data_IF_320083887447
#
_entry.id   IF_320083887447
#
_cell.length_a   1.000
_cell.length_b   1.000
_cell.length_c   1.000
_cell.angle_alpha   90.00
_cell.angle_beta   90.00
_cell.angle_gamma   90.00
#
_symmetry.space_group_name_H-M   'P 1'
#
loop_
_entity.id
_entity.type
_entity.pdbx_description
1 polymer ?
#
# COMPACT_ATOMS: atom_id res chain seq x y z
N UNK A 1 -47.24 37.18 3.67
CA UNK A 1 -46.91 35.86 2.93
C UNK A 1 -45.70 36.40 2.58
N UNK A 2 -44.76 35.64 2.64
CA UNK A 2 -43.16 36.18 1.74
C UNK A 2 -42.64 34.77 1.77
N UNK A 3 -42.83 33.90 0.50
CA UNK A 3 -41.82 32.81 0.03
C UNK A 3 -40.26 32.87 0.20
N UNK A 4 -39.11 31.84 0.69
CA UNK A 4 -38.13 32.11 0.86
C UNK A 4 -37.95 31.18 -0.23
N UNK A 5 -37.00 31.48 -1.51
CA UNK A 5 -36.56 30.69 -2.09
C UNK A 5 -35.13 30.18 -1.55
N UNK A 6 -35.24 28.60 -1.45
CA UNK A 6 -33.58 27.82 -0.85
C UNK A 6 -33.49 28.48 -2.56
N UNK A 7 -31.73 29.05 -2.72
CA UNK A 7 -30.82 28.19 -3.89
C UNK A 7 -30.22 27.08 -3.75
N UNK A 8 -30.15 26.27 -4.46
CA UNK A 8 -29.63 25.24 -5.16
C UNK A 8 -27.95 25.69 -5.64
N UNK A 9 -27.45 25.22 -4.80
CA UNK A 9 -25.81 25.77 -5.37
C UNK A 9 -25.43 24.30 -5.43
N UNK A 10 -25.42 23.97 -7.13
CA UNK A 10 -24.79 23.28 -8.34
C UNK A 10 -22.81 23.21 -7.65
N UNK A 11 -22.66 22.03 -7.32
CA UNK A 11 -21.13 21.56 -7.17
C UNK A 11 -20.55 21.29 -8.42
N UNK A 12 -19.83 22.33 -9.00
CA UNK A 12 -18.97 22.47 -10.29
C UNK A 12 -17.77 21.38 -10.23
N UNK A 13 -18.45 20.02 -10.28
CA UNK A 13 -17.10 19.06 -10.47
C UNK A 13 -16.16 19.18 -11.75
N UNK A 14 -15.00 19.64 -10.95
CA UNK A 14 -13.81 19.73 -12.26
C UNK A 14 -13.57 18.94 -12.86
N UNK A 15 -12.81 18.83 -14.00
CA UNK A 15 -12.85 17.56 -14.74
C UNK A 15 -11.35 17.07 -14.43
N UNK A 16 -10.43 17.73 -13.92
CA UNK A 16 -9.48 17.04 -13.74
C UNK A 16 -9.18 16.15 -12.17
N UNK A 17 -10.30 16.20 -11.21
CA UNK A 17 -9.91 15.23 -10.16
C UNK A 17 -10.93 14.20 -10.46
N UNK A 18 -11.81 13.77 -11.71
CA UNK A 18 -12.49 12.84 -12.06
C UNK A 18 -11.45 11.43 -12.55
N UNK A 19 -10.30 12.10 -13.58
CA UNK A 19 -9.12 11.25 -13.82
C UNK A 19 -8.05 11.01 -12.59
N UNK A 20 -8.01 11.40 -12.12
CA UNK A 20 -7.06 10.60 -10.75
C UNK A 20 -7.68 9.92 -10.15
N UNK A 21 -9.12 10.10 -9.84
CA UNK A 21 -10.03 9.10 -8.91
C UNK A 21 -10.36 8.08 -9.85
N UNK A 22 -10.42 7.99 -10.87
CA UNK A 22 -10.36 6.77 -11.77
C UNK A 22 -9.66 5.64 -12.11
N UNK A 23 -8.19 6.41 -12.00
CA UNK A 23 -7.10 5.27 -11.99
C UNK A 23 -6.20 4.81 -11.06
N UNK A 24 -6.54 5.61 -9.54
CA UNK A 24 -6.66 5.06 -8.23
C UNK A 24 -7.54 3.86 -8.15
N UNK A 25 -8.79 4.03 -8.03
CA UNK A 25 -9.72 2.81 -8.37
C UNK A 25 -9.90 1.58 -9.24
N UNK A 26 -9.24 1.83 -10.23
CA UNK A 26 -8.92 1.17 -11.03
C UNK A 26 -7.84 0.34 -10.70
N UNK A 27 -6.59 1.04 -10.45
CA UNK A 27 -5.29 -0.22 -9.36
C UNK A 27 -5.61 -0.23 -8.20
N UNK A 28 -6.88 -0.26 -7.69
CA UNK A 28 -7.17 -0.74 -6.61
C UNK A 28 -8.22 -2.28 -6.35
N UNK A 29 -8.90 -1.98 -7.95
CA UNK A 29 -9.98 -3.07 -7.94
C UNK A 29 -8.71 -4.47 -8.52
N UNK A 30 -7.74 -4.28 -8.72
CA UNK A 30 -6.87 -5.22 -9.08
C UNK A 30 -5.71 -6.01 -8.25
N UNK A 31 -5.89 -5.28 -6.91
CA UNK A 31 -5.46 -5.84 -5.88
C UNK A 31 -5.99 -6.99 -5.44
N UNK A 32 -5.30 -8.26 -4.99
CA UNK A 32 -5.66 -9.56 -4.16
C UNK A 32 -6.13 -9.05 -2.80
N UNK A 33 -6.62 -9.91 -2.08
CA UNK A 33 -6.98 -9.52 -0.69
C UNK A 33 -6.59 -10.43 0.26
N UNK A 34 -6.14 -11.53 -0.62
CA UNK A 34 -5.82 -12.35 0.54
C UNK A 34 -4.40 -13.12 0.31
N UNK A 35 -3.45 -13.76 1.34
CA UNK A 35 -2.09 -14.07 0.74
C UNK A 35 -2.53 -15.45 -0.32
N UNK A 36 -3.96 -15.91 -0.17
CA UNK A 36 -3.43 -16.85 -1.38
C UNK A 36 -3.66 -16.45 -2.63
N UNK A 37 -4.37 -15.06 -2.52
CA UNK A 37 -4.75 -14.77 -3.96
C UNK A 37 -3.01 -14.02 -4.29
N UNK A 38 -2.49 -13.64 -3.48
CA UNK A 38 -0.73 -12.92 -4.14
C UNK A 38 -0.02 -13.89 -4.71
N UNK A 39 0.11 -13.20 -5.57
CA UNK A 39 1.31 -13.95 -6.99
C UNK A 39 2.49 -13.85 -6.05
N UNK A 40 3.68 -14.84 -6.27
CA UNK A 40 5.14 -14.53 -5.79
C UNK A 40 5.41 -14.24 -4.75
N UNK A 41 6.66 -14.22 -4.04
CA UNK A 41 7.14 -13.80 -2.42
C UNK A 41 6.99 -14.58 -1.80
N UNK A 42 6.83 -16.15 -2.48
CA UNK A 42 6.86 -17.30 -1.60
C UNK A 42 6.74 -17.36 -0.14
N UNK A 43 8.37 -16.93 0.26
CA UNK A 43 9.04 -16.67 1.13
C UNK A 43 8.37 -16.00 2.38
N UNK A 44 8.17 -14.63 1.80
CA UNK A 44 7.54 -13.99 2.66
C UNK A 44 6.08 -14.10 3.27
N UNK A 45 5.00 -14.55 2.34
CA UNK A 45 4.03 -15.04 2.26
C UNK A 45 4.32 -16.29 3.66
N UNK A 46 4.92 -17.59 3.22
CA UNK A 46 5.16 -18.44 4.38
C UNK A 46 5.60 -18.07 5.52
N UNK A 47 6.26 -16.71 5.79
CA UNK A 47 6.74 -15.75 7.02
C UNK A 47 5.80 -15.15 7.74
N UNK A 48 4.93 -14.71 7.01
CA UNK A 48 3.79 -13.89 7.18
C UNK A 48 2.34 -14.92 7.52
N UNK A 49 2.30 -15.59 6.89
CA UNK A 49 1.12 -16.33 7.48
C UNK A 49 1.63 -17.12 8.82
N UNK A 50 2.40 -17.78 8.95
CA UNK A 50 2.83 -17.94 10.70
C UNK A 50 2.23 -17.33 11.71
N UNK A 51 3.42 -15.77 11.03
CA UNK A 51 2.97 -14.70 12.48
C UNK A 51 1.81 -14.01 12.32
N UNK A 52 1.21 -13.81 11.35
CA UNK A 52 -0.37 -13.55 11.50
C UNK A 52 -1.67 -14.87 12.53
N UNK A 53 -1.05 -15.95 11.73
CA UNK A 53 -1.45 -17.10 12.53
C UNK A 53 -1.05 -17.15 13.82
N UNK A 54 0.10 -17.22 14.63
CA UNK A 54 0.71 -16.97 16.00
C UNK A 54 -0.36 -15.73 16.48
N UNK A 55 -0.30 -14.32 16.05
CA UNK A 55 -0.69 -13.29 16.28
C UNK A 55 -2.49 -13.49 17.03
N UNK A 56 -3.10 -13.82 15.74
CA UNK A 56 -4.55 -14.72 16.17
C UNK A 56 -4.47 -15.65 17.65
N UNK A 57 -3.67 -16.26 17.90
CA UNK A 57 -3.68 -17.63 18.63
C UNK A 57 -3.95 -17.40 19.99
N UNK A 58 -2.75 -15.84 20.06
CA UNK A 58 -2.45 -15.41 21.08
C UNK A 58 -3.79 -14.29 21.59
N UNK A 59 -4.50 -14.12 20.37
CA UNK A 59 -5.19 -13.00 20.61
C UNK A 59 -4.75 -10.91 21.07
N UNK A 60 -3.54 -11.51 19.62
CA UNK A 60 -2.64 -10.08 20.30
C UNK A 60 -2.55 -9.47 18.84
N UNK A 61 -1.77 -8.30 18.95
CA UNK A 61 -1.28 -7.47 17.80
C UNK A 61 -0.38 -7.79 16.97
N UNK A 62 0.25 -8.27 15.68
CA UNK A 62 0.96 -8.21 15.06
C UNK A 62 2.08 -7.40 15.29
N UNK A 63 3.65 -7.81 15.39
CA UNK A 63 4.63 -7.38 15.71
C UNK A 63 4.55 -6.53 14.69
N UNK A 64 5.36 -5.24 14.66
CA UNK A 64 5.87 -4.48 13.58
C UNK A 64 6.09 -4.88 12.45
N UNK A 65 6.15 -4.45 11.79
CA UNK A 65 6.88 -5.07 9.92
C UNK A 65 7.08 -4.12 9.23
N UNK A 66 8.51 -4.05 9.02
CA UNK A 66 9.11 -3.69 7.50
C UNK A 66 8.98 -4.49 6.25
N UNK A 67 8.62 -3.12 5.55
CA UNK A 67 8.82 -4.37 4.45
C UNK A 67 9.57 -3.35 3.19
N UNK A 68 10.54 -3.47 2.33
CA UNK A 68 11.20 -3.25 1.82
C UNK A 68 12.10 -3.85 0.47
N UNK A 69 12.10 -3.05 -0.51
CA UNK A 69 12.69 -3.41 -1.89
C UNK A 69 11.99 -2.34 -3.11
N UNK A 70 12.97 -2.94 -4.03
CA UNK A 70 12.18 -1.91 -5.41
C UNK A 70 10.79 -0.88 -5.54
N UNK A 71 10.28 -0.21 -6.04
CA UNK A 71 9.39 0.15 -5.78
C UNK A 71 8.53 -0.46 -7.08
N UNK A 72 6.90 -0.58 -6.55
CA UNK A 72 5.94 -1.35 -7.42
C UNK A 72 5.61 -3.05 -7.41
N UNK A 73 5.94 -3.61 -6.60
CA UNK A 73 6.49 -4.90 -6.09
C UNK A 73 5.29 -4.71 -5.12
N UNK A 74 4.37 -4.45 -4.91
CA UNK A 74 3.06 -4.33 -3.72
C UNK A 74 3.54 -4.10 -2.27
N UNK A 75 3.88 -3.28 -1.90
CA UNK A 75 4.60 -3.54 -0.01
C UNK A 75 2.81 -3.19 0.08
N UNK A 76 2.30 -1.52 -0.36
CA UNK A 76 0.84 -1.14 0.11
C UNK A 76 -0.16 -2.01 -0.24
N UNK A 77 -0.18 -3.47 -1.12
CA UNK A 77 -0.90 -4.22 -1.60
C UNK A 77 -0.55 -5.54 -0.24
N UNK A 78 0.00 -5.76 -0.02
CA UNK A 78 0.75 -6.96 1.27
C UNK A 78 0.17 -6.27 2.71
N UNK A 79 0.46 -5.04 2.72
CA UNK A 79 0.47 -4.17 4.07
C UNK A 79 -1.48 -4.41 4.00
N UNK A 80 -2.12 -4.20 3.21
CA UNK A 80 -3.84 -4.18 2.92
C UNK A 80 -4.20 -5.56 3.48
N UNK A 81 -3.35 -6.55 2.52
CA UNK A 81 -3.70 -8.04 3.17
C UNK A 81 -3.44 -8.73 4.38
N UNK A 82 -2.23 -8.22 4.96
CA UNK A 82 -2.05 -8.36 6.63
C UNK A 82 -3.36 -7.62 7.81
N UNK A 83 -3.88 -6.58 7.38
CA UNK A 83 -4.64 -6.02 7.97
C UNK A 83 -6.11 -6.77 8.01
N UNK A 84 -6.14 -7.17 6.29
CA UNK A 84 -7.35 -8.11 6.31
C UNK A 84 -7.47 -9.31 7.10
N UNK A 85 -6.10 -10.21 7.11
CA UNK A 85 -6.04 -10.77 7.82
C UNK A 85 -5.95 -11.44 8.79
N UNK A 86 -5.69 -10.30 9.42
CA UNK A 86 -5.98 -10.07 11.09
C UNK A 86 -7.30 -9.41 11.37
N UNK A 87 -8.10 -8.98 10.21
CA UNK A 87 -9.64 -8.88 11.02
C UNK A 87 -10.24 -7.71 11.18
N UNK A 88 -8.98 -6.53 11.25
CA UNK A 88 -8.30 -5.57 11.70
C UNK A 88 -8.57 -4.17 10.25
N UNK A 89 -9.31 -2.88 10.73
CA UNK A 89 -8.42 -1.89 9.84
C UNK A 89 -6.87 -1.33 9.36
N UNK A 90 -7.02 -0.35 8.61
CA UNK A 90 -5.47 -0.02 8.09
C UNK A 90 -6.29 1.09 7.89
N UNK A 91 -4.96 2.18 8.39
CA UNK A 91 -4.91 3.61 8.01
C UNK A 91 -3.76 3.52 7.22
N UNK A 92 -3.70 4.30 5.80
CA UNK A 92 -1.96 4.47 4.95
C UNK A 92 -1.77 5.63 4.97
N UNK A 93 -0.67 5.88 5.15
CA UNK A 93 -0.20 7.41 4.84
C UNK A 93 1.40 7.52 4.54
N UNK A 94 2.39 8.52 4.11
CA UNK A 94 3.56 7.88 3.61
C UNK A 94 4.43 8.89 4.63
N UNK A 95 5.30 8.64 4.15
CA UNK A 95 6.62 9.63 5.47
C UNK A 95 6.29 10.88 5.02
N UNK A 96 6.66 11.48 3.72
CA UNK A 96 5.96 12.82 3.40
C UNK A 96 5.16 13.51 3.78
N UNK A 97 4.21 12.59 4.12
CA UNK A 97 2.67 13.71 4.67
C UNK A 97 2.35 13.80 6.15
N UNK A 98 3.66 13.17 6.76
CA UNK A 98 3.22 13.40 8.10
C UNK A 98 4.72 14.69 8.39
N UNK A 99 4.29 15.66 8.62
CA UNK A 99 5.32 16.82 8.50
C UNK A 99 5.65 16.87 9.62
N UNK A 100 4.94 17.26 11.11
CA UNK A 100 5.52 17.51 12.41
C UNK A 100 4.71 16.34 12.73
N UNK A 101 5.24 15.97 14.45
CA UNK A 101 5.28 15.32 15.19
C UNK A 101 3.40 15.55 15.31
N UNK A 102 2.79 16.20 16.01
CA UNK A 102 1.48 16.85 16.17
C UNK A 102 0.24 15.76 14.81
N UNK A 103 1.03 15.50 13.29
CA UNK A 103 0.48 14.50 12.12
C UNK A 103 0.35 13.57 12.84
N UNK A 104 1.45 12.81 13.06
CA UNK A 104 1.96 11.56 13.39
C UNK A 104 0.63 10.76 15.02
N UNK A 105 1.09 11.79 16.07
CA UNK A 105 -0.25 12.00 17.19
C UNK A 105 -1.53 11.96 16.77
N UNK A 106 -2.10 12.44 16.08
CA UNK A 106 -3.48 12.53 15.38
C UNK A 106 -4.06 11.49 14.64
N UNK A 107 -2.35 10.57 13.69
CA UNK A 107 -2.74 8.99 13.30
C UNK A 107 -3.01 8.28 14.45
N UNK A 108 -1.66 8.51 15.24
CA UNK A 108 -2.34 7.15 15.99
C UNK A 108 -3.17 7.35 17.40
N UNK A 109 -3.65 8.01 17.91
CA UNK A 109 -4.42 8.09 18.70
C UNK A 109 -6.18 8.55 18.28
N UNK A 110 -6.06 8.13 16.53
CA UNK A 110 -7.11 7.54 16.24
C UNK A 110 -7.55 5.93 16.07
N UNK A 111 -6.52 5.77 16.05
CA UNK A 111 -6.67 3.99 15.73
C UNK A 111 -7.06 3.12 16.50
N UNK A 112 -7.72 2.23 16.34
CA UNK A 112 -8.56 1.28 17.62
C UNK A 112 -7.28 -0.21 17.88
N UNK A 113 -7.80 -0.79 18.73
CA UNK A 113 -7.27 -1.86 19.27
C UNK A 113 -7.24 -2.94 18.06
N UNK A 114 -5.84 -3.30 17.47
CA UNK A 114 -5.48 -4.23 16.38
C UNK A 114 -4.95 -3.59 15.22
N UNK A 115 -5.29 -2.11 15.21
CA UNK A 115 -5.75 -1.37 13.67
C UNK A 115 -3.97 -1.61 13.07
N UNK A 116 -3.73 -1.50 11.98
CA UNK A 116 -3.16 -1.04 11.20
C UNK A 116 -2.39 -0.12 10.67
N UNK A 117 -0.84 0.55 11.02
CA UNK A 117 -0.73 1.83 10.51
C UNK A 117 0.28 1.44 9.44
N UNK A 118 -0.13 1.79 7.98
CA UNK A 118 0.92 1.79 6.82
C UNK A 118 1.59 3.36 6.90
N UNK A 119 2.91 3.11 7.12
CA UNK A 119 3.21 4.63 6.65
C UNK A 119 4.68 4.34 4.86
N UNK A 120 4.04 4.24 3.97
CA UNK A 120 4.88 4.35 2.58
C UNK A 120 6.19 5.43 2.93
N UNK A 121 7.43 5.10 2.20
CA UNK A 121 8.17 5.10 2.32
C UNK A 121 9.10 6.55 3.73
N UNK A 122 8.76 4.96 4.47
CA UNK A 122 9.13 5.62 6.42
C UNK A 122 10.44 6.31 6.29
N UNK A 123 11.45 5.96 5.50
CA UNK A 123 12.83 6.58 5.67
C UNK A 123 12.78 8.02 5.48
N UNK A 124 11.56 9.07 5.17
CA UNK A 124 11.24 10.02 4.89
C UNK A 124 10.66 11.01 5.94
N UNK A 125 10.60 10.05 7.08
CA UNK A 125 10.36 11.21 7.89
C UNK A 125 11.06 11.68 8.59
N UNK A 126 10.50 12.65 9.74
CA UNK A 126 11.69 14.02 10.03
C UNK A 126 12.48 13.23 11.21
N UNK A 127 13.11 13.65 11.86
CA UNK A 127 14.00 12.92 13.09
C UNK A 127 13.14 13.49 14.32
N UNK A 128 12.32 14.46 13.91
CA UNK A 128 11.46 14.62 15.12
C UNK A 128 10.25 14.38 15.37
N UNK A 129 10.01 13.78 13.91
CA UNK A 129 8.85 12.41 13.96
C UNK A 129 8.71 11.60 14.95
N UNK A 130 10.39 10.90 14.37
CA UNK A 130 11.17 9.58 14.00
C UNK A 130 11.11 9.64 16.30
N UNK A 131 11.24 10.54 16.98
CA UNK A 131 11.24 10.38 17.98
C UNK A 131 10.01 10.31 18.80
N UNK A 132 9.60 10.90 18.22
CA UNK A 132 7.96 10.34 18.61
C UNK A 132 7.60 9.29 18.50
N UNK A 133 7.49 8.56 17.21
CA UNK A 133 7.20 7.32 17.30
C UNK A 133 7.63 6.36 17.23
N UNK A 134 8.83 6.60 18.60
CA UNK A 134 9.68 5.44 19.39
C UNK A 134 9.24 4.94 20.54
N UNK A 135 8.35 5.99 21.33
CA UNK A 135 7.44 5.69 22.31
C UNK A 135 6.74 4.70 21.92
N UNK A 136 6.13 5.20 21.17
CA UNK A 136 4.69 4.55 20.33
C UNK A 136 4.61 3.10 19.96
N UNK A 137 5.96 2.70 19.52
CA UNK A 137 5.93 1.76 18.96
C UNK A 137 6.57 0.63 20.32
N UNK A 138 7.15 1.15 21.45
CA UNK A 138 8.19 0.35 22.03
C UNK A 138 6.69 0.05 23.51
N UNK A 139 6.32 1.40 23.87
CA UNK A 139 5.30 1.25 25.04
C UNK A 139 3.99 1.86 24.76
N UNK A 140 3.58 1.54 23.15
CA UNK A 140 2.46 2.07 23.11
C UNK A 140 1.63 3.65 23.62
N UNK A 141 3.05 4.62 23.47
CA UNK A 141 2.80 5.60 24.59
C UNK A 141 3.00 6.63 23.54
N UNK A 142 2.37 8.08 23.93
CA UNK A 142 3.09 9.37 23.13
C UNK A 142 3.51 10.58 24.53
N UNK A 143 4.49 10.85 24.62
CA UNK A 143 5.30 12.09 25.13
C UNK A 143 5.27 13.26 24.63
N UNK A 144 3.99 14.05 24.84
CA UNK A 144 3.00 15.13 24.39
C UNK A 144 4.02 16.42 25.58
N UNK A 145 4.86 17.41 24.51
CA UNK A 145 5.21 18.28 25.71
C UNK A 145 4.29 19.63 25.75
N UNK A 146 3.52 20.05 26.49
CA UNK A 146 2.59 21.17 26.62
C UNK A 146 3.28 22.56 27.34
N UNK A 147 3.49 23.49 26.31
CA UNK A 147 3.66 24.63 27.47
C UNK A 147 5.04 24.85 26.84
N UNK A 148 5.86 26.44 27.09
CA UNK A 148 7.15 26.54 26.86
C UNK A 148 8.01 27.23 27.72
N UNK A 149 9.30 26.86 28.35
CA UNK A 149 10.06 26.70 29.23
C UNK A 149 10.05 26.26 30.21
N UNK A 150 10.43 26.83 31.09
CA UNK A 150 11.02 26.16 32.63
C UNK A 150 9.43 25.20 33.01
N UNK A 151 8.15 25.94 33.09
CA UNK A 151 6.89 25.22 32.97
C UNK A 151 5.78 24.48 32.09
N UNK A 152 7.28 24.25 31.01
CA UNK A 152 6.66 23.07 30.59
C UNK A 152 6.66 21.66 30.88
N UNK A 153 5.33 21.01 30.65
CA UNK A 153 4.97 19.92 31.34
C UNK A 153 5.11 18.85 30.02
N UNK A 154 5.10 17.70 30.65
CA UNK A 154 5.16 16.01 29.64
C UNK A 154 3.62 15.65 30.53
N UNK A 155 2.82 15.44 29.13
CA UNK A 155 1.91 14.36 29.52
C UNK A 155 2.09 13.34 28.63
N UNK A 156 1.71 12.04 29.08
CA UNK A 156 1.72 10.83 28.71
C UNK A 156 0.72 10.32 28.11
N UNK A 157 0.16 9.92 26.73
CA UNK A 157 -1.28 9.50 26.30
C UNK A 157 -0.54 8.09 26.12
N UNK A 158 -1.53 7.27 26.83
CA UNK A 158 -1.37 5.86 26.27
C UNK A 158 -2.29 5.68 25.18
N UNK A 159 -2.12 4.53 24.21
CA UNK A 159 -2.48 4.32 22.88
C UNK A 159 -2.74 2.99 22.80
N UNK A 160 -3.59 2.79 21.99
CA UNK A 160 -4.48 1.12 21.32
C UNK A 160 -2.77 0.36 21.24
N UNK A 161 -3.23 -0.57 22.03
CA UNK A 161 -2.23 -1.72 20.99
C UNK A 161 -2.37 -1.44 19.11
N UNK A 162 -1.59 -1.48 18.34
CA UNK A 162 -1.21 -1.22 16.91
C UNK A 162 -0.37 -1.78 16.10
N UNK A 163 -0.33 -2.19 15.04
CA UNK A 163 0.86 -2.46 14.31
C UNK A 163 1.43 -1.79 13.52
N UNK A 164 2.49 -1.10 13.18
CA UNK A 164 3.08 -0.74 12.27
C UNK A 164 3.32 -1.50 11.66
N UNK A 165 3.01 -0.71 9.93
CA UNK A 165 4.36 -1.42 8.99
C UNK A 165 4.48 -0.55 7.76
N UNK A 166 5.92 -0.33 8.09
CA UNK A 166 6.16 0.49 7.53
C UNK A 166 7.37 0.15 5.93
N UNK A 167 6.94 0.74 5.03
CA UNK A 167 7.79 0.79 3.76
C UNK A 167 8.61 1.54 3.18
N UNK A 168 9.99 1.06 2.50
CA UNK A 168 11.05 1.62 1.95
C UNK A 168 11.45 1.42 0.88
N UNK A 169 11.96 1.77 0.09
CA UNK A 169 12.96 1.84 -1.35
C UNK A 169 13.86 1.70 -0.80
N UNK A 170 14.23 1.64 0.15
CA UNK A 170 15.91 2.28 0.75
C UNK A 170 16.17 1.90 2.17
N UNK A 171 16.54 0.80 2.15
CA UNK A 171 16.25 0.15 3.66
C UNK A 171 17.94 0.63 4.30
N UNK A 172 18.84 0.76 3.53
CA UNK A 172 19.99 1.24 4.06
C UNK A 172 19.47 3.16 5.00
N UNK A 173 18.69 3.82 4.36
CA UNK A 173 18.71 4.81 5.02
C UNK A 173 17.69 5.14 6.16
N UNK A 174 17.08 4.43 6.48
CA UNK A 174 16.06 3.87 7.85
C UNK A 174 17.14 4.21 9.12
N UNK A 175 17.04 4.71 10.03
CA UNK A 175 18.10 4.96 11.00
C UNK A 175 17.97 3.27 11.90
N UNK A 176 18.65 3.45 12.55
CA UNK A 176 19.28 2.07 13.16
C UNK A 176 18.05 2.15 14.43
N UNK A 177 18.04 3.43 15.37
CA UNK A 177 16.89 3.17 16.42
C UNK A 177 15.24 2.79 15.57
N UNK A 178 14.70 3.27 14.93
CA UNK A 178 13.65 2.76 14.01
C UNK A 178 13.51 1.37 13.40
N UNK A 179 14.75 0.99 12.53
CA UNK A 179 15.07 -0.38 11.89
C UNK A 179 14.72 -1.09 13.42
N UNK A 180 15.39 -0.93 14.46
CA UNK A 180 15.74 -1.81 15.40
C UNK A 180 13.95 -2.20 16.42
N UNK A 181 13.17 -1.63 16.06
CA UNK A 181 11.94 -1.28 16.25
C UNK A 181 10.70 -2.40 15.37
N UNK A 182 11.19 -2.83 14.46
CA UNK A 182 10.36 -3.97 13.42
C UNK A 182 11.39 -5.02 14.06
N UNK A 183 10.19 -5.83 14.45
CA UNK A 183 10.20 -7.18 15.01
C UNK A 183 10.08 -8.44 13.78
N UNK A 184 9.22 -7.79 12.76
CA UNK A 184 9.33 -8.62 11.27
C UNK A 184 10.08 -7.97 10.26
N UNK A 185 11.01 -8.20 9.31
CA UNK A 185 11.44 -7.63 8.65
C UNK A 185 11.66 -8.26 7.26
N UNK A 186 10.86 -7.86 6.41
CA UNK A 186 10.78 -8.65 4.92
C UNK A 186 10.92 -7.60 3.43
N UNK A 187 12.15 -8.61 2.68
CA UNK A 187 12.57 -8.05 1.53
C UNK A 187 11.54 -8.38 0.67
N UNK A 188 11.12 -7.83 -0.85
CA UNK A 188 10.00 -7.95 -1.51
C UNK A 188 11.58 -7.73 -2.53
N UNK A 189 11.54 -8.71 -3.89
CA UNK A 189 12.17 -9.12 -4.84
C UNK A 189 11.55 -8.80 -5.98
N UNK A 190 12.17 -8.74 -6.95
CA UNK A 190 11.88 -8.44 -8.04
C UNK A 190 10.83 -9.96 -8.57
N UNK A 191 9.60 -9.99 -9.28
CA UNK A 191 9.12 -10.93 -9.93
C UNK A 191 9.73 -11.70 -11.20
N UNK A 192 9.57 -12.55 -11.38
CA UNK A 192 10.40 -13.62 -12.66
C UNK A 192 9.14 -13.21 -13.61
N UNK A 193 9.50 -13.69 -15.20
CA UNK A 193 8.18 -13.59 -16.27
C UNK A 193 6.84 -14.51 -15.86
N UNK A 194 7.01 -15.59 -15.50
CA UNK A 194 6.18 -16.53 -15.11
C UNK A 194 4.79 -15.85 -14.10
N UNK A 195 5.42 -15.82 -13.13
CA UNK A 195 4.92 -14.87 -11.75
C UNK A 195 3.78 -13.90 -12.92
N UNK A 196 4.86 -12.83 -13.48
CA UNK A 196 4.54 -11.77 -14.31
C UNK A 196 2.88 -11.79 -15.21
N UNK A 197 2.86 -12.94 -15.79
CA UNK A 197 2.30 -13.68 -16.59
C UNK A 197 0.91 -14.15 -15.87
N UNK A 198 0.99 -14.72 -14.54
CA UNK A 198 0.49 -15.03 -13.89
C UNK A 198 -0.62 -13.98 -13.02
N UNK A 199 0.06 -12.87 -12.70
CA UNK A 199 -0.38 -11.79 -12.49
C UNK A 199 -1.46 -11.02 -13.56
N UNK A 200 -0.78 -10.79 -15.14
CA UNK A 200 -1.53 -10.15 -15.98
C UNK A 200 -2.87 -11.33 -16.33
N UNK A 201 -2.79 -12.61 -16.33
CA UNK A 201 -3.84 -13.13 -16.59
C UNK A 201 -5.03 -12.91 -15.62
N UNK A 202 -4.26 -12.85 -14.13
CA UNK A 202 -5.06 -12.54 -13.03
C UNK A 202 -6.22 -11.34 -13.55
N UNK A 203 -5.15 -10.15 -13.63
CA UNK A 203 -5.71 -8.52 -14.28
C UNK A 203 -6.42 -8.76 -15.22
N UNK A 204 -6.37 -9.48 -15.97
CA UNK A 204 -6.94 -9.63 -17.99
C UNK A 204 -8.49 -9.98 -17.14
N UNK A 205 -8.76 -11.03 -16.46
CA UNK A 205 -10.02 -11.59 -16.15
C UNK A 205 -10.60 -10.63 -15.33
N UNK A 206 -10.25 -10.15 -14.25
CA UNK A 206 -10.65 -9.05 -13.98
C UNK A 206 -11.42 -7.78 -14.24
N UNK A 207 -10.64 -7.56 -15.83
CA UNK A 207 -11.02 -6.42 -16.23
C UNK A 207 -12.00 -7.10 -17.45
N UNK A 208 -12.41 -8.67 -17.36
CA UNK A 208 -13.00 -8.85 -18.51
C UNK A 208 -12.77 -8.71 -19.65
N UNK A 209 -11.31 -9.23 -20.07
CA UNK A 209 -10.84 -9.12 -21.38
C UNK A 209 -9.77 -10.73 -21.64
N UNK A 210 -10.65 -11.17 -22.72
CA UNK A 210 -9.31 -12.01 -22.89
C UNK A 210 -8.29 -12.03 -23.18
N UNK A 211 -7.08 -12.90 -22.84
CA UNK A 211 -5.90 -12.60 -22.68
C UNK A 211 -5.15 -14.26 -23.16
N UNK A 212 -4.26 -14.46 -24.37
CA UNK A 212 -3.62 -15.74 -24.05
C UNK A 212 -2.31 -15.66 -23.52
N UNK A 213 -2.10 -16.95 -23.62
CA UNK A 213 -0.36 -16.84 -22.73
C UNK A 213 0.71 -16.48 -23.04
N UNK A 214 0.52 -16.64 -24.36
CA UNK A 214 1.89 -15.89 -25.40
C UNK A 214 1.29 -13.97 -24.95
N UNK A 215 0.30 -13.77 -25.39
CA UNK A 215 0.18 -12.05 -24.76
C UNK A 215 0.31 -11.52 -23.50
N UNK A 216 0.11 -12.50 -22.80
CA UNK A 216 0.51 -12.34 -20.99
C UNK A 216 2.11 -12.35 -20.72
N UNK A 217 2.32 -13.49 -21.25
CA UNK A 217 4.14 -13.42 -21.59
C UNK A 217 4.99 -12.12 -22.10
N UNK A 218 4.28 -12.03 -23.14
CA UNK A 218 5.01 -10.89 -23.99
C UNK A 218 4.41 -9.33 -22.77
N UNK A 219 3.87 -9.55 -22.28
CA UNK A 219 3.67 -8.06 -20.98
C UNK A 219 4.04 -8.39 -20.20
N UNK A 220 4.66 -9.73 -19.93
CA UNK A 220 5.26 -9.91 -18.56
C UNK A 220 7.22 -9.74 -18.82
N UNK A 221 7.57 -9.69 -20.10
CA UNK A 221 8.85 -9.71 -20.13
C UNK A 221 9.08 -8.50 -20.19
N UNK A 222 8.48 -7.42 -20.58
CA UNK A 222 8.53 -5.64 -20.89
C UNK A 222 8.44 -5.49 -19.32
N UNK A 223 7.96 -6.06 -18.64
CA UNK A 223 7.26 -5.26 -17.20
C UNK A 223 8.96 -5.35 -15.65
N UNK A 224 9.39 -5.63 -16.64
CA UNK A 224 10.67 -5.99 -15.70
C UNK A 224 11.25 -6.14 -14.12
N UNK A 225 10.12 -7.43 -13.94
CA UNK A 225 9.79 -7.69 -12.63
C UNK A 225 9.04 -6.63 -11.93
N UNK A 226 7.87 -6.20 -12.29
CA UNK A 226 7.30 -5.24 -11.64
C UNK A 226 6.09 -5.18 -11.69
N UNK A 227 4.86 -6.23 -10.79
CA UNK A 227 3.70 -5.95 -11.29
C UNK A 227 2.92 -4.54 -11.45
N UNK A 228 3.07 -3.63 -10.75
CA UNK A 228 2.53 -2.48 -11.09
C UNK A 228 2.58 -1.58 -12.66
N UNK A 229 4.09 -2.15 -13.46
CA UNK A 229 4.28 -1.77 -14.61
C UNK A 229 3.65 -3.34 -15.63
N UNK A 230 3.45 -3.96 -14.99
CA UNK A 230 2.81 -5.13 -15.61
C UNK A 230 1.19 -5.02 -15.98
N UNK A 231 0.46 -4.68 -15.00
CA UNK A 231 -0.70 -3.79 -14.77
C UNK A 231 -1.27 -2.87 -15.52
N UNK A 232 -0.27 -1.94 -15.74
CA UNK A 232 0.12 -0.37 -16.49
C UNK A 232 -0.26 -1.00 -18.11
N UNK A 233 0.21 -1.72 -18.26
CA UNK A 233 0.93 -2.51 -20.08
C UNK A 233 -0.07 -2.96 -19.97
N UNK A 234 -0.91 -3.76 -19.18
CA UNK A 234 -2.06 -5.00 -19.69
C UNK A 234 -3.35 -3.82 -19.75
N UNK A 235 -3.51 -2.84 -19.18
CA UNK A 235 -4.45 -1.45 -19.73
C UNK A 235 -3.97 -1.00 -20.42
N UNK A 236 -3.36 -0.49 -21.10
CA UNK A 236 -2.64 0.00 -22.56
C UNK A 236 -2.81 -1.18 -23.52
N UNK A 237 -2.22 -2.30 -23.74
CA UNK A 237 -2.62 -3.51 -24.80
C UNK A 237 -4.32 -3.87 -24.36
N UNK A 238 -4.86 -3.75 -23.69
CA UNK A 238 -6.18 -3.97 -23.41
C UNK A 238 -7.02 -2.67 -24.82
N UNK A 239 -6.26 -1.61 -24.80
CA UNK A 239 -7.11 -0.23 -25.75
C UNK A 239 -6.92 -0.57 -26.90
N UNK A 240 -5.61 -1.34 -27.05
CA UNK A 240 -4.91 -1.94 -28.50
C UNK A 240 -5.93 -3.16 -29.13
N UNK A 241 -6.11 -4.10 -28.06
CA UNK A 241 -7.24 -5.34 -28.34
C UNK A 241 -8.43 -5.09 -28.61
N UNK A 242 -8.92 -3.96 -28.37
CA UNK A 242 -10.40 -3.50 -28.08
C UNK A 242 -10.40 -2.50 -29.39
N UNK A 243 -9.59 -2.03 -30.34
CA UNK A 243 -9.59 -1.50 -31.40
C UNK A 243 -8.89 -2.28 -32.76
N UNK A 244 -7.85 -3.03 -32.32
CA UNK A 244 -7.55 -3.96 -33.26
C UNK A 244 -7.44 -5.13 -33.29
N UNK A 245 -7.62 -5.99 -32.51
CA UNK A 245 -7.77 -7.50 -31.73
C UNK A 245 -9.17 -7.74 -31.22
N UNK A 246 -10.33 -7.43 -31.68
CA UNK A 246 -11.08 -8.12 -31.89
C UNK A 246 -11.95 -8.05 -30.07
N UNK A 247 -10.99 -7.33 -29.33
CA UNK A 247 -11.01 -7.19 -27.87
C UNK A 247 -10.36 -8.40 -27.44
N UNK A 248 -9.71 -9.31 -28.00
CA UNK A 248 -8.28 -10.87 -27.35
C UNK A 248 -6.87 -9.64 -27.48
N UNK A 249 -6.28 -10.29 -26.06
CA UNK A 249 -4.98 -9.94 -25.91
C UNK A 249 -3.91 -11.30 -26.90
N UNK A 250 -3.50 -10.67 -27.90
CA UNK A 250 -2.60 -11.99 -28.29
C UNK A 250 -1.01 -11.33 -28.35
N UNK A 251 -0.50 -12.43 -28.32
CA UNK A 251 1.26 -11.89 -28.65
C UNK A 251 1.49 -10.73 -29.77
N UNK A 252 0.75 -10.57 -30.66
CA UNK A 252 1.13 -9.93 -32.11
C UNK A 252 0.27 -8.56 -31.44
N UNK A 253 -0.61 -8.59 -31.09
CA UNK A 253 -1.48 -7.35 -30.45
C UNK A 253 -0.61 -6.62 -29.38
N UNK A 254 0.40 -7.64 -28.23
CA UNK A 254 0.93 -6.70 -27.32
C UNK A 254 2.05 -6.31 -27.98
N UNK A 255 2.65 -6.85 -28.75
CA UNK A 255 3.84 -6.84 -29.13
C UNK A 255 4.01 -4.80 -30.38
N UNK A 256 2.65 -5.17 -30.62
CA UNK A 256 2.40 -3.88 -31.53
C UNK A 256 2.39 -2.68 -30.66
N UNK A 257 1.27 -2.86 -29.47
CA UNK A 257 1.10 -1.97 -28.14
C UNK A 257 2.27 -1.27 -27.58
N UNK A 258 3.18 -2.40 -26.76
CA UNK A 258 3.88 -2.36 -26.23
C UNK A 258 5.12 -1.59 -27.06
N UNK A 259 5.20 -1.54 -28.67
CA UNK A 259 6.33 -1.12 -29.31
C UNK A 259 6.17 0.12 -29.38
N UNK A 260 4.91 1.12 -29.28
CA UNK A 260 4.59 2.13 -29.30
C UNK A 260 4.58 3.31 -28.19
N UNK A 261 5.15 2.34 -27.09
CA UNK A 261 5.23 3.07 -25.62
C UNK A 261 6.09 2.95 -25.21
#
# INVERSE_FOLDING_TARGET
GSEMCIRDRDRIVTPKETQAETTDDFEVSLRPKTLDEYIGQEKVKENLKIYIQAAKNRGDSLDHVLLYGPPGLGKTTLSAIIAHEMGVNIRITSGPAIEKPGDLAALLTNLEKGDVLFIDEIHRLSRQVEEVLYPALEDYALDIIMGKGPAARSIRIELNKFTLIGATTRAGSLSAPLRDRFGVIQRLELYNTEQLSDIVKRSAVLLGVACDDDGAEEIAKRSRGTPRIANRFLRRVRDFAEVMGNGRITADIAKIALNRM
#
